data_IF_150117028271
#
_entry.id   IF_150117028271
#
_cell.length_a   1.000
_cell.length_b   1.000
_cell.length_c   1.000
_cell.angle_alpha   90.00
_cell.angle_beta   90.00
_cell.angle_gamma   90.00
#
_symmetry.space_group_name_H-M   'P 1'
#
loop_
_entity.id
_entity.type
_entity.pdbx_description
1 polymer ?
#
# COMPACT_ATOMS: atom_id res chain seq x y z
N UNK A 1 -21.48 -4.87 -3.90
CA UNK A 1 -21.79 -3.36 -3.24
C UNK A 1 -20.86 -3.91 -2.10
N UNK A 2 -21.24 -4.47 -0.95
CA UNK A 2 -20.66 -4.75 0.30
C UNK A 2 -18.94 -5.35 0.38
N UNK A 3 -18.62 -5.71 -0.51
CA UNK A 3 -17.25 -6.18 -0.55
C UNK A 3 -16.22 -5.35 -0.76
N UNK A 4 -16.48 -4.30 -1.88
CA UNK A 4 -16.32 -3.23 -3.02
C UNK A 4 -15.60 -2.31 -1.49
N UNK A 5 -16.61 -1.74 -0.48
CA UNK A 5 -16.03 -0.77 0.43
C UNK A 5 -15.40 -1.24 1.54
N UNK A 6 -15.64 -2.63 2.31
CA UNK A 6 -14.11 -3.16 2.66
C UNK A 6 -12.85 -2.72 1.69
N UNK A 7 -12.58 -3.43 0.86
CA UNK A 7 -11.38 -3.15 0.15
C UNK A 7 -10.94 -1.88 0.02
N UNK A 8 -11.81 -0.58 -0.10
CA UNK A 8 -11.70 0.69 -0.34
C UNK A 8 -10.92 1.04 1.19
N UNK A 9 -12.18 0.64 2.68
CA UNK A 9 -11.53 0.71 3.79
C UNK A 9 -10.10 0.35 3.88
N UNK A 10 -9.43 -0.93 3.05
CA UNK A 10 -7.90 -1.62 3.39
C UNK A 10 -7.40 -0.62 2.81
N UNK A 11 -7.61 -0.34 1.53
CA UNK A 11 -6.77 0.16 0.69
C UNK A 11 -6.01 2.14 1.27
N UNK A 12 -7.60 2.49 2.16
CA UNK A 12 -7.08 3.52 2.81
C UNK A 12 -6.40 3.69 3.92
N UNK A 13 -6.73 2.54 4.32
CA UNK A 13 -5.58 2.24 5.76
C UNK A 13 -4.26 1.93 5.53
N UNK A 14 -4.00 1.05 4.16
CA UNK A 14 -2.55 1.37 3.98
C UNK A 14 -1.71 2.61 3.55
N UNK A 15 -2.82 3.18 2.88
CA UNK A 15 -1.60 4.66 2.43
C UNK A 15 -2.32 5.36 3.54
N UNK A 16 -2.66 5.35 5.01
CA UNK A 16 -3.04 6.26 5.95
C UNK A 16 -4.07 7.95 5.65
N UNK A 17 -4.83 7.29 4.62
CA UNK A 17 -5.95 8.16 4.50
C UNK A 17 -6.92 8.38 5.55
N UNK A 18 -7.57 9.05 6.02
CA UNK A 18 -8.51 9.68 6.83
C UNK A 18 -10.00 8.93 6.53
N UNK A 19 -10.35 7.91 7.36
CA UNK A 19 -11.72 7.38 7.01
C UNK A 19 -13.07 8.11 7.65
N UNK A 20 -13.84 8.57 6.88
CA UNK A 20 -15.40 8.67 8.31
C UNK A 20 -16.00 8.21 8.70
N UNK A 21 -16.56 8.57 10.09
CA UNK A 21 -17.13 7.64 10.66
C UNK A 21 -18.07 6.77 10.28
N UNK A 22 -19.14 7.48 9.47
CA UNK A 22 -19.86 6.54 8.40
C UNK A 22 -19.62 5.37 7.58
N UNK A 23 -18.27 5.43 6.68
CA UNK A 23 -18.06 4.54 5.78
C UNK A 23 -17.39 4.22 6.62
N UNK A 24 -16.68 3.62 7.78
CA UNK A 24 -16.26 2.52 8.68
C UNK A 24 -17.31 1.76 9.12
N UNK A 25 -18.71 1.93 9.85
CA UNK A 25 -20.20 1.76 10.19
C UNK A 25 -20.98 1.15 9.00
N UNK A 26 -20.61 1.57 7.99
CA UNK A 26 -21.03 1.15 6.28
C UNK A 26 -20.51 0.39 5.61
N UNK A 27 -18.82 -0.10 6.12
CA UNK A 27 -17.82 -1.49 5.96
C UNK A 27 -17.80 -2.26 6.38
N UNK A 28 -17.97 -2.33 7.60
CA UNK A 28 -18.21 -3.58 8.78
C UNK A 28 -19.26 -3.53 9.92
N UNK A 29 -20.33 -3.54 9.82
CA UNK A 29 -21.12 -3.93 10.21
C UNK A 29 -21.48 -4.73 10.61
N UNK A 30 -21.27 -6.34 10.11
CA UNK A 30 -21.55 -7.39 10.12
C UNK A 30 -19.86 -8.48 10.61
N UNK A 31 -20.42 -9.43 11.59
CA UNK A 31 -19.53 -10.19 11.51
C UNK A 31 -18.58 -10.65 10.57
N UNK A 32 -19.42 -11.35 9.34
CA UNK A 32 -18.64 -11.35 8.02
C UNK A 32 -17.91 -10.50 7.38
N UNK A 33 -17.95 -9.23 7.30
CA UNK A 33 -17.15 -7.80 7.16
C UNK A 33 -16.06 -8.02 8.11
N UNK A 34 -16.49 -7.89 9.49
CA UNK A 34 -15.50 -7.67 10.19
C UNK A 34 -14.15 -8.52 10.22
N UNK A 35 -14.75 -9.62 10.04
CA UNK A 35 -13.48 -11.10 9.91
C UNK A 35 -12.62 -11.32 8.43
N UNK A 36 -13.38 -10.22 7.71
CA UNK A 36 -12.73 -9.98 6.02
C UNK A 36 -11.72 -8.72 6.54
N UNK A 37 -11.94 -7.91 7.45
CA UNK A 37 -10.99 -6.88 8.06
C UNK A 37 -10.28 -7.42 8.64
N UNK A 38 -10.18 -8.06 9.62
CA UNK A 38 -9.46 -8.79 10.54
C UNK A 38 -8.16 -9.62 9.71
N UNK A 39 -8.69 -10.95 8.72
CA UNK A 39 -7.88 -11.13 7.97
C UNK A 39 -7.06 -10.56 6.95
N UNK A 40 -7.34 -9.52 6.62
CA UNK A 40 -7.07 -8.48 5.74
C UNK A 40 -5.52 -7.48 6.42
N UNK A 41 -6.10 -7.37 7.69
CA UNK A 41 -5.20 -6.08 8.32
C UNK A 41 -4.76 -6.53 9.50
N UNK A 42 -4.97 -7.53 10.14
CA UNK A 42 -4.31 -8.01 11.52
C UNK A 42 -3.91 -9.33 11.03
N UNK A 43 -4.16 -10.53 10.87
CA UNK A 43 -3.70 -11.76 10.22
C UNK A 43 -2.78 -11.80 9.17
N UNK A 44 -2.70 -10.75 7.90
CA UNK A 44 -1.93 -10.43 7.12
C UNK A 44 -0.30 -10.32 7.09
N UNK A 45 0.14 -11.77 6.73
CA UNK A 45 1.70 -12.00 6.83
C UNK A 45 2.02 -10.19 6.30
N UNK A 46 1.51 -9.54 5.40
CA UNK A 46 1.93 -8.63 4.67
C UNK A 46 2.06 -7.56 5.41
N UNK A 47 1.05 -6.97 6.26
CA UNK A 47 0.34 -5.99 7.29
C UNK A 47 1.13 -6.01 8.46
N UNK A 48 1.80 -7.15 9.08
CA UNK A 48 2.95 -7.69 9.96
C UNK A 48 4.23 -7.52 9.62
N UNK A 49 4.68 -7.44 8.41
CA UNK A 49 5.61 -7.39 7.88
C UNK A 49 6.14 -5.17 7.73
N UNK A 50 5.30 -5.11 6.79
CA UNK A 50 4.99 -4.15 6.53
C UNK A 50 3.68 -2.87 6.75
N UNK A 51 3.71 -2.68 8.53
CA UNK A 51 2.89 -1.85 9.66
C UNK A 51 3.06 -0.53 8.71
N UNK A 52 1.50 0.08 8.62
CA UNK A 52 1.21 1.48 8.78
C UNK A 52 1.88 1.97 10.09
N UNK A 53 1.91 3.22 10.11
CA UNK A 53 2.55 3.90 11.19
C UNK A 53 1.63 3.43 12.58
N UNK A 54 2.36 3.20 13.68
CA UNK A 54 1.83 2.94 14.94
C UNK A 54 0.43 4.18 15.18
N UNK A 55 1.01 5.42 16.12
CA UNK A 55 0.23 6.20 16.24
C UNK A 55 -1.59 6.64 15.09
N UNK A 56 -1.16 6.28 13.60
CA UNK A 56 -2.15 5.83 12.72
C UNK A 56 -3.00 4.99 13.21
N UNK A 57 -2.32 3.36 13.14
CA UNK A 57 -3.04 2.65 13.42
C UNK A 57 -3.70 2.42 14.99
N UNK A 58 -3.47 3.03 15.61
CA UNK A 58 -4.10 3.51 17.30
C UNK A 58 -5.39 4.25 16.91
N UNK A 59 -5.24 5.24 16.35
CA UNK A 59 -6.61 6.18 15.34
C UNK A 59 -7.51 5.44 15.08
N UNK A 60 -7.22 5.05 13.87
CA UNK A 60 -7.95 3.44 13.07
C UNK A 60 -8.86 2.87 13.82
N UNK A 61 -7.68 1.92 14.62
CA UNK A 61 -8.67 0.97 15.34
C UNK A 61 -9.69 1.37 16.44
N UNK A 62 -9.04 2.82 16.70
CA UNK A 62 -10.51 3.50 17.88
C UNK A 62 -11.57 3.73 17.18
N UNK A 63 -11.30 4.48 15.85
CA UNK A 63 -12.69 4.92 15.28
C UNK A 63 -13.13 3.94 14.87
N UNK A 64 -12.55 2.94 14.19
CA UNK A 64 -13.34 1.13 14.08
C UNK A 64 -14.13 1.04 15.31
N UNK A 65 -13.82 0.87 16.11
CA UNK A 65 -14.54 0.23 17.97
C UNK A 65 -15.63 1.67 17.91
N UNK A 66 -15.35 2.90 17.84
CA UNK A 66 -16.51 3.69 18.56
C UNK A 66 -17.69 3.84 17.25
N UNK A 67 -17.43 3.53 16.19
CA UNK A 67 -18.12 3.37 14.93
C UNK A 67 -19.34 2.48 15.24
N UNK A 68 -18.45 1.48 15.40
CA UNK A 68 -19.58 0.14 15.24
C UNK A 68 -20.07 0.08 17.39
N UNK A 69 -19.72 0.11 18.19
CA UNK A 69 -20.41 0.57 19.21
C UNK A 69 -21.59 1.50 18.99
N UNK A 70 -21.37 2.86 18.50
CA UNK A 70 -22.06 3.76 18.38
C UNK A 70 -23.50 3.17 17.40
N UNK A 71 -23.43 2.30 16.12
CA UNK A 71 -24.43 1.63 15.78
C UNK A 71 -25.16 0.65 16.39
N UNK A 72 -24.72 0.30 17.39
CA UNK A 72 -25.05 -0.87 18.15
C UNK A 72 -24.57 -2.39 16.90
N UNK A 73 -23.35 -2.54 17.09
CA UNK A 73 -23.10 -3.43 16.28
C UNK A 73 -22.33 -3.97 17.21
N UNK A 74 -22.59 -5.83 17.38
CA UNK A 74 -21.17 -6.30 18.33
C UNK A 74 -19.81 -6.11 17.18
N UNK A 75 -18.61 -6.04 18.03
CA UNK A 75 -17.51 -6.06 18.07
C UNK A 75 -17.10 -7.05 18.33
N UNK A 76 -15.99 -7.76 17.03
CA UNK A 76 -15.42 -9.46 16.94
C UNK A 76 -14.10 -8.94 17.94
N UNK A 77 -13.83 -9.69 18.72
CA UNK A 77 -12.86 -10.18 19.72
C UNK A 77 -11.21 -9.78 19.35
N UNK A 78 -10.78 -9.98 18.31
CA UNK A 78 -9.55 -9.82 17.47
C UNK A 78 -9.56 -8.14 17.48
N UNK A 79 -10.59 -7.41 17.20
CA UNK A 79 -10.39 -6.42 16.86
C UNK A 79 -10.20 -5.44 18.35
N UNK A 80 -10.84 -5.75 19.18
CA UNK A 80 -10.82 -4.85 20.90
C UNK A 80 -8.93 -5.62 21.35
N UNK A 81 -8.67 -6.97 20.93
CA UNK A 81 -7.46 -7.45 21.44
C UNK A 81 -6.39 -6.71 20.60
N UNK A 82 -6.97 -6.25 19.05
CA UNK A 82 -6.13 -5.25 18.18
C UNK A 82 -5.62 -3.60 18.86
N UNK A 83 -6.70 -3.35 19.40
CA UNK A 83 -7.30 -1.72 19.85
C UNK A 83 -5.86 -1.95 21.03
N UNK A 84 -6.38 -2.90 22.05
CA UNK A 84 -5.91 -3.07 23.64
C UNK A 84 -4.25 -3.53 23.06
N UNK A 85 -3.35 -3.62 22.37
CA UNK A 85 -2.28 -4.23 21.72
C UNK A 85 -1.75 -2.57 21.79
N UNK A 86 -2.09 -1.97 20.61
CA UNK A 86 -2.17 -0.25 20.25
C UNK A 86 -1.98 0.41 21.32
N UNK A 87 -2.98 0.60 22.43
CA UNK A 87 -2.92 1.40 23.23
C UNK A 87 -1.58 1.07 24.45
N UNK A 88 -1.40 0.07 24.43
CA UNK A 88 -0.48 -0.80 25.41
C UNK A 88 0.91 0.20 24.62
N UNK A 89 0.79 0.19 23.71
CA UNK A 89 1.91 0.93 22.57
C UNK A 89 2.71 2.37 23.53
N UNK A 90 3.70 2.62 23.89
CA UNK A 90 4.01 4.02 24.37
C UNK A 90 3.87 4.91 23.41
N UNK A 91 2.61 6.33 23.77
CA UNK A 91 3.07 7.69 22.51
C UNK A 91 4.64 8.23 22.66
N UNK A 92 4.61 8.03 21.08
CA UNK A 92 5.75 8.52 21.00
C UNK A 92 5.86 10.20 20.97
N UNK A 93 7.11 10.71 21.66
CA UNK A 93 7.35 12.04 21.47
C UNK A 93 8.35 12.30 20.47
N UNK A 94 8.26 13.56 19.82
CA UNK A 94 9.15 13.68 18.58
C UNK A 94 8.24 13.90 17.08
N UNK A 95 9.14 14.17 16.23
CA UNK A 95 8.72 14.22 14.63
C UNK A 95 8.11 13.16 13.93
N UNK A 96 7.17 12.76 13.27
CA UNK A 96 6.76 11.54 12.51
C UNK A 96 7.82 10.83 12.01
N UNK A 97 8.06 9.78 12.43
CA UNK A 97 9.04 9.03 12.09
C UNK A 97 7.90 8.07 10.37
N UNK A 98 8.83 7.96 9.58
CA UNK A 98 8.84 7.07 8.23
C UNK A 98 8.15 6.02 8.66
N UNK A 99 7.47 5.42 7.35
CA UNK A 99 6.47 4.55 7.84
C UNK A 99 6.12 4.13 6.27
N UNK A 100 5.82 2.43 6.22
CA UNK A 100 5.27 1.66 5.16
C UNK A 100 4.03 2.33 4.78
N UNK A 101 4.35 2.58 3.63
CA UNK A 101 2.41 2.85 2.74
C UNK A 101 2.78 1.71 1.56
N UNK A 102 1.34 0.90 1.63
CA UNK A 102 1.30 -0.32 0.74
C UNK A 102 0.16 0.41 -0.06
N UNK A 103 0.56 0.41 -1.34
CA UNK A 103 -0.36 0.78 -2.85
C UNK A 103 -1.44 -0.11 -3.12
N UNK A 104 -2.61 -0.81 -3.23
CA UNK A 104 -2.91 -1.74 -3.86
C UNK A 104 -3.34 -1.61 -5.06
N UNK A 105 -2.79 -1.92 -6.06
CA UNK A 105 -2.73 -2.04 -7.41
C UNK A 105 -3.80 -3.22 -7.94
N UNK A 106 -4.84 -2.41 -8.09
CA UNK A 106 -5.97 -3.51 -8.91
C UNK A 106 -5.39 -3.92 -10.56
N UNK A 107 -5.83 -5.04 -10.92
CA UNK A 107 -5.74 -5.71 -12.02
C UNK A 107 -6.64 -5.03 -13.21
N UNK A 108 -5.70 -4.26 -14.46
CA UNK A 108 -6.80 -3.55 -15.51
C UNK A 108 -7.59 -4.58 -16.02
N UNK A 109 -8.85 -3.87 -16.27
CA UNK A 109 -9.63 -4.98 -16.97
C UNK A 109 -9.08 -5.05 -18.49
N UNK A 110 -8.88 -4.10 -19.15
CA UNK A 110 -8.20 -4.04 -20.24
C UNK A 110 -6.20 -4.57 -20.17
N UNK A 111 -5.71 -5.13 -19.43
CA UNK A 111 -4.55 -4.75 -19.16
C UNK A 111 -3.86 -6.02 -19.97
N UNK A 112 -2.81 -6.35 -20.68
CA UNK A 112 -2.04 -7.39 -21.69
C UNK A 112 -1.82 -8.14 -20.33
N UNK A 113 -1.24 -7.97 -19.32
CA UNK A 113 -0.41 -9.42 -18.62
C UNK A 113 -1.71 -10.19 -18.19
N UNK A 114 -1.17 -11.72 -18.68
CA UNK A 114 -3.05 -12.42 -18.19
C UNK A 114 -2.95 -13.22 -16.72
N UNK A 115 -3.89 -13.24 -16.13
CA UNK A 115 -4.78 -13.52 -14.92
C UNK A 115 -3.74 -14.24 -13.93
N UNK A 116 -3.23 -15.24 -14.50
CA UNK A 116 -2.56 -15.97 -13.96
C UNK A 116 -1.00 -15.73 -13.40
N UNK A 117 -0.27 -14.77 -14.54
CA UNK A 117 0.90 -13.64 -14.45
C UNK A 117 0.67 -12.89 -12.86
N UNK A 118 -0.88 -12.42 -12.82
CA UNK A 118 -1.10 -10.95 -12.16
C UNK A 118 -0.68 -11.53 -10.43
N UNK A 119 -1.58 -12.38 -10.36
CA UNK A 119 -2.40 -12.99 -9.32
C UNK A 119 -1.03 -13.47 -8.25
N UNK A 120 -0.63 -13.28 -7.19
CA UNK A 120 0.12 -13.98 -6.39
C UNK A 120 0.28 -15.02 -5.43
N UNK A 121 0.84 -16.50 -5.45
CA UNK A 121 0.16 -17.35 -5.08
C UNK A 121 0.18 -17.24 -3.45
N UNK A 122 -1.11 -18.04 -3.30
CA UNK A 122 -1.73 -18.24 -1.69
C UNK A 122 -0.55 -18.10 -0.49
N UNK A 123 -0.68 -17.87 0.71
CA UNK A 123 0.18 -17.48 1.87
C UNK A 123 0.88 -16.45 1.87
N UNK A 124 1.41 -15.55 0.58
CA UNK A 124 2.29 -14.43 0.50
C UNK A 124 1.58 -13.31 1.42
N UNK A 125 0.06 -13.06 1.11
CA UNK A 125 -0.92 -11.85 1.77
C UNK A 125 -2.36 -12.19 1.55
N UNK A 126 -3.22 -11.91 2.61
CA UNK A 126 -4.83 -12.15 2.40
C UNK A 126 -5.09 -10.81 1.91
N UNK A 127 -4.23 -10.22 0.67
CA UNK A 127 -5.11 -9.16 -0.48
C UNK A 127 -5.91 -9.93 -1.37
N UNK A 128 -7.04 -9.37 -2.02
CA UNK A 128 -8.19 -10.07 -2.95
C UNK A 128 -6.79 -10.44 -3.94
N UNK A 129 -7.22 -11.56 -4.72
CA UNK A 129 -6.02 -12.06 -5.77
C UNK A 129 -6.21 -11.36 -6.84
N UNK A 130 -6.94 -10.32 -7.00
CA UNK A 130 -6.73 -9.48 -8.37
C UNK A 130 -5.79 -7.84 -8.27
N UNK A 131 -5.42 -8.19 -6.85
CA UNK A 131 -4.47 -6.81 -6.26
C UNK A 131 -3.35 -7.15 -6.02
N UNK A 132 -2.08 -6.17 -6.00
CA UNK A 132 -0.89 -6.85 -6.15
C UNK A 132 -0.41 -5.50 -5.08
N UNK A 133 0.27 -5.83 -3.96
CA UNK A 133 0.47 -4.41 -3.25
C UNK A 133 2.19 -3.59 -3.88
N UNK A 134 2.01 -2.74 -4.12
CA UNK A 134 3.17 -1.94 -3.73
C UNK A 134 3.89 -1.59 -2.89
N UNK A 135 4.63 -2.21 -1.68
CA UNK A 135 5.13 -0.88 -0.61
C UNK A 135 6.57 -0.45 -0.59
N UNK A 136 6.34 0.63 0.08
CA UNK A 136 7.32 1.80 0.10
C UNK A 136 7.38 2.35 1.45
N UNK A 137 8.53 2.82 1.93
CA UNK A 137 8.79 3.37 3.11
C UNK A 137 8.99 4.98 2.93
N UNK A 138 7.91 5.86 3.38
CA UNK A 138 7.93 7.37 3.46
C UNK A 138 8.01 8.63 4.41
N UNK A 139 8.61 9.51 4.04
CA UNK A 139 8.09 10.61 5.67
C UNK A 139 6.59 10.63 5.78
N UNK A 140 6.11 10.88 6.67
CA UNK A 140 5.80 11.57 7.12
C UNK A 140 5.40 12.76 7.24
N UNK A 141 6.30 13.49 6.93
CA UNK A 141 6.51 15.05 6.46
C UNK A 141 6.62 15.54 5.22
N UNK A 142 5.83 16.88 4.65
CA UNK A 142 6.04 17.09 3.86
C UNK A 142 7.22 17.74 3.00
N UNK A 143 8.23 18.34 4.29
CA UNK A 143 9.62 18.60 3.93
C UNK A 143 10.50 17.79 5.53
N UNK A 144 11.70 16.56 4.54
CA UNK A 144 12.39 16.34 5.63
C UNK A 144 13.85 16.67 5.26
N UNK A 145 14.71 16.56 6.34
CA UNK A 145 16.20 17.11 5.76
C UNK A 145 16.66 18.00 4.08
N UNK A 146 15.33 19.02 4.59
CA UNK A 146 15.46 19.92 3.53
C UNK A 146 14.95 19.46 1.58
N UNK A 147 14.49 18.64 1.85
CA UNK A 147 13.90 17.76 0.98
C UNK A 147 12.22 17.35 0.71
N UNK A 148 11.69 17.11 -0.38
CA UNK A 148 10.35 16.51 -0.27
C UNK A 148 10.64 15.27 -1.23
N UNK A 149 11.52 15.00 -1.73
CA UNK A 149 11.68 13.65 -2.22
C UNK A 149 10.97 12.23 -1.37
N UNK A 150 11.51 12.35 -0.18
CA UNK A 150 11.36 11.69 0.70
C UNK A 150 9.73 11.17 0.89
N UNK A 151 8.90 11.77 -0.24
CA UNK A 151 7.72 11.18 -0.28
C UNK A 151 6.92 11.19 -1.31
N UNK A 152 5.53 10.36 -1.79
CA UNK A 152 4.98 10.26 -3.13
C UNK A 152 4.15 11.38 -3.25
N UNK A 153 4.20 12.34 -4.41
CA UNK A 153 3.39 13.51 -4.91
C UNK A 153 2.47 12.86 -5.43
N UNK A 154 1.21 13.49 -5.54
CA UNK A 154 0.23 13.57 -6.06
C UNK A 154 0.02 13.43 -7.70
N UNK A 155 1.57 13.16 -8.68
CA UNK A 155 1.79 13.70 -9.67
C UNK A 155 2.46 11.98 -9.59
N UNK A 156 2.96 11.86 -9.23
CA UNK A 156 3.42 10.21 -9.39
C UNK A 156 2.67 9.42 -9.26
N UNK A 157 1.27 9.33 -8.53
CA UNK A 157 0.35 8.51 -8.04
C UNK A 157 -0.74 8.82 -9.30
N UNK A 158 -0.95 10.23 -10.15
CA UNK A 158 -1.71 10.40 -11.27
C UNK A 158 -1.11 9.49 -12.03
N UNK A 159 0.16 9.63 -12.32
CA UNK A 159 0.94 9.20 -13.17
C UNK A 159 1.11 7.39 -13.40
N UNK A 160 1.19 6.81 -11.90
CA UNK A 160 0.93 5.48 -12.07
C UNK A 160 -0.45 4.87 -11.90
N UNK A 161 -1.23 5.59 -11.92
CA UNK A 161 -2.46 5.10 -12.10
C UNK A 161 -2.61 4.68 -13.82
N UNK A 162 -2.07 6.11 -14.50
CA UNK A 162 -2.38 6.33 -16.04
C UNK A 162 -1.59 5.15 -16.65
N UNK A 163 0.01 4.96 -16.57
CA UNK A 163 1.16 3.97 -16.41
C UNK A 163 0.28 2.42 -16.06
N UNK A 164 -0.71 1.97 -15.11
CA UNK A 164 -1.58 0.71 -15.01
C UNK A 164 -1.91 0.92 -16.03
N UNK A 165 -2.58 1.49 -16.64
CA UNK A 165 -4.23 1.69 -17.55
C UNK A 165 -3.28 1.27 -19.03
N UNK A 166 -1.96 1.64 -18.95
CA UNK A 166 -1.32 1.60 -20.72
C UNK A 166 0.31 1.24 -20.74
N UNK A 167 -0.01 -0.07 -20.16
CA UNK A 167 1.44 -1.19 -19.59
C UNK A 167 2.33 -0.91 -20.81
N UNK A 168 1.57 -1.18 -22.03
CA UNK A 168 2.52 -1.39 -23.30
C UNK A 168 3.58 -0.61 -23.00
N UNK A 169 3.65 0.64 -22.78
CA UNK A 169 4.34 1.90 -22.73
C UNK A 169 5.67 1.84 -22.20
N UNK A 170 5.61 0.68 -20.99
CA UNK A 170 7.12 0.51 -20.20
C UNK A 170 7.36 -1.17 -20.13
N UNK A 171 6.54 -2.09 -20.55
CA UNK A 171 6.76 -3.86 -20.49
C UNK A 171 7.89 -3.94 -21.36
N UNK A 172 8.19 -3.18 -22.30
CA UNK A 172 9.46 -3.40 -22.90
C UNK A 172 10.50 -2.47 -23.25
N UNK A 173 10.32 -1.00 -22.45
CA UNK A 173 11.13 -0.24 -22.60
C UNK A 173 12.07 -0.28 -22.05
N UNK A 174 13.59 0.49 -22.29
CA UNK A 174 14.37 1.52 -21.16
C UNK A 174 13.93 2.67 -21.12
N UNK A 175 13.58 2.32 -19.46
CA UNK A 175 12.72 3.81 -19.07
C UNK A 175 13.98 4.30 -17.97
N UNK A 176 13.72 5.76 -18.14
CA UNK A 176 14.23 6.91 -17.19
C UNK A 176 13.50 7.30 -16.46
N UNK A 177 13.70 7.64 -14.96
CA UNK A 177 12.84 8.57 -14.23
C UNK A 177 13.52 9.39 -13.52
N UNK A 178 13.52 11.06 -13.96
CA UNK A 178 14.13 11.97 -13.18
C UNK A 178 13.32 12.72 -11.98
N UNK A 179 14.27 12.84 -11.31
CA UNK A 179 13.22 13.00 -9.51
C UNK A 179 12.36 12.13 -9.32
N UNK A 180 13.09 10.39 -8.89
CA UNK A 180 12.45 9.78 -8.56
C UNK A 180 11.55 9.43 -7.56
N UNK A 181 12.57 10.05 -6.44
CA UNK A 181 11.73 10.11 -5.16
C UNK A 181 12.07 9.27 -4.30
N UNK A 182 10.86 8.77 -3.79
CA UNK A 182 11.04 7.45 -2.39
C UNK A 182 10.66 6.10 -3.50
N UNK A 183 10.35 6.39 -4.88
CA UNK A 183 10.47 5.41 -5.87
C UNK A 183 9.28 4.91 -6.42
N UNK A 184 8.22 5.03 -6.13
CA UNK A 184 7.00 4.70 -6.08
C UNK A 184 6.55 4.18 -7.51
N UNK A 185 7.12 5.40 -8.56
CA UNK A 185 6.43 5.13 -10.16
C UNK A 185 7.35 4.63 -10.46
N UNK A 186 9.04 4.54 -10.38
CA UNK A 186 9.81 3.26 -10.54
C UNK A 186 9.35 2.04 -10.40
N UNK A 187 9.22 1.55 -9.10
CA UNK A 187 8.93 -0.01 -8.55
C UNK A 187 7.53 -0.34 -8.81
N UNK A 188 6.38 0.50 -9.61
CA UNK A 188 5.88 0.02 -10.58
C UNK A 188 5.89 -0.31 -11.69
N UNK A 189 6.80 0.33 -12.34
CA UNK A 189 7.22 0.10 -13.86
C UNK A 189 8.11 -1.09 -13.83
N UNK A 190 8.98 -1.22 -12.57
CA UNK A 190 9.51 -2.11 -12.82
C UNK A 190 8.40 -3.75 -12.36
N UNK A 191 7.92 -3.75 -11.86
CA UNK A 191 6.54 -4.25 -11.38
C UNK A 191 6.10 -4.69 -12.78
N UNK A 192 4.87 -3.84 -13.56
CA UNK A 192 5.12 -4.31 -14.62
C UNK A 192 5.81 -4.89 -16.45
N UNK A 193 7.19 -4.70 -16.03
CA UNK A 193 8.40 -5.25 -16.84
C UNK A 193 8.66 -6.37 -16.49
N UNK A 194 8.64 -6.75 -14.75
CA UNK A 194 8.77 -8.08 -14.43
C UNK A 194 7.54 -9.25 -15.07
N UNK A 195 6.41 -8.59 -14.63
CA UNK A 195 4.88 -9.48 -15.00
C UNK A 195 5.12 -9.68 -16.81
N UNK A 196 5.75 -8.79 -17.16
CA UNK A 196 5.90 -8.88 -19.11
C UNK A 196 7.01 -9.70 -19.25
N UNK A 197 8.11 -10.19 -18.50
CA UNK A 197 9.10 -10.77 -19.28
C UNK A 197 9.22 -11.89 -19.94
N UNK A 198 9.07 -11.75 -21.09
CA UNK A 198 9.05 -13.13 -21.92
C UNK A 198 9.89 -14.27 -21.62
N UNK A 199 9.59 -15.39 -21.84
CA UNK A 199 10.68 -16.53 -21.48
C UNK A 199 12.15 -16.68 -21.92
N UNK A 200 11.98 -16.30 -23.74
CA UNK A 200 13.15 -16.69 -24.19
C UNK A 200 13.54 -15.01 -25.28
N UNK A 201 13.55 -14.05 -24.54
CA UNK A 201 14.02 -12.95 -25.65
C UNK A 201 15.30 -12.34 -24.46
N UNK A 202 16.23 -12.13 -24.79
CA UNK A 202 17.73 -11.51 -24.25
C UNK A 202 17.21 -9.71 -24.37
N UNK A 203 16.33 -9.22 -24.84
CA UNK A 203 15.66 -7.58 -24.90
C UNK A 203 15.65 -7.66 -23.30
N UNK A 204 16.36 -6.78 -22.39
CA UNK A 204 16.16 -6.73 -21.54
C UNK A 204 15.41 -5.26 -21.12
N UNK A 205 14.18 -4.56 -20.74
CA UNK A 205 13.54 -4.33 -20.25
C UNK A 205 14.15 -3.63 -19.10
N UNK A 206 14.61 -2.47 -18.47
CA UNK A 206 15.55 -1.33 -17.74
C UNK A 206 14.39 -0.22 -17.26
N UNK A 207 15.08 -0.02 -16.03
CA UNK A 207 14.48 1.45 -15.36
C UNK A 207 15.72 1.44 -14.57
N UNK A 208 16.14 3.04 -14.92
CA UNK A 208 16.86 3.72 -14.35
C UNK A 208 16.19 5.18 -13.64
N UNK A 209 16.48 4.80 -11.68
CA UNK A 209 15.38 5.70 -11.05
C UNK A 209 16.75 6.66 -10.58
N UNK A 210 16.41 8.31 -11.11
CA UNK A 210 17.24 9.36 -10.49
C UNK A 210 16.67 10.39 -9.82
N UNK A 211 17.57 11.07 -8.58
CA UNK A 211 17.40 12.02 -8.12
C UNK A 211 18.72 13.01 -7.80
N UNK A 212 18.62 14.13 -7.39
CA UNK A 212 19.60 14.79 -6.97
C UNK A 212 20.17 14.73 -5.59
N UNK A 213 19.05 14.18 -4.59
CA UNK A 213 19.52 14.23 -3.00
C UNK A 213 20.11 12.87 -2.98
N UNK A 214 21.05 12.73 -1.88
CA UNK A 214 21.59 11.22 -1.41
C UNK A 214 20.84 10.38 -1.05
N UNK A 215 20.37 11.60 0.40
CA UNK A 215 19.39 10.52 0.71
C UNK A 215 17.73 10.00 0.43
N UNK A 216 17.13 10.54 -0.62
CA UNK A 216 16.19 10.03 -1.81
C UNK A 216 16.63 8.91 -1.67
N UNK A 217 17.34 9.08 -2.95
CA UNK A 217 18.55 8.04 -3.41
C UNK A 217 18.48 6.68 -2.84
N UNK A 218 19.54 7.04 -1.27
CA UNK A 218 19.34 5.87 -0.55
C UNK A 218 17.73 5.22 -0.24
N UNK A 219 16.80 6.39 0.09
CA UNK A 219 15.75 6.10 0.27
C UNK A 219 14.96 4.80 -0.76
N UNK A 220 15.23 5.57 -2.03
CA UNK A 220 14.78 4.72 -3.57
C UNK A 220 15.21 3.53 -3.42
N UNK A 221 16.42 3.25 -3.09
CA UNK A 221 17.10 2.05 -3.46
C UNK A 221 16.60 1.11 -2.41
N UNK A 222 16.80 1.48 -0.93
CA UNK A 222 15.88 0.73 -0.09
C UNK A 222 14.36 0.36 -0.39
N UNK A 223 13.70 0.95 -0.65
CA UNK A 223 12.53 0.89 -1.11
C UNK A 223 11.93 -0.41 -2.46
N UNK A 224 13.20 -0.13 -3.29
CA UNK A 224 13.32 -1.18 -4.26
C UNK A 224 13.82 -2.77 -3.94
N UNK A 225 14.80 -2.25 -3.10
CA UNK A 225 14.82 -3.94 -2.58
C UNK A 225 14.50 -4.15 -1.04
N UNK A 226 13.18 -3.60 -0.79
CA UNK A 226 12.23 -4.50 -0.08
C UNK A 226 11.55 -5.88 -0.11
N UNK A 227 11.86 -6.59 0.54
CA UNK A 227 11.55 -8.50 0.31
C UNK A 227 10.19 -8.51 -0.57
N UNK A 228 9.38 -7.74 -0.66
CA UNK A 228 8.08 -7.44 -1.10
C UNK A 228 8.01 -7.08 -2.61
N UNK A 229 8.91 -6.54 -2.93
CA UNK A 229 8.69 -6.06 -4.16
C UNK A 229 9.34 -6.39 -5.61
#
# INVERSE_FOLDING_TARGET
MKVHDIRQMVALYLTLQPLPPAFISESVYDAQLQQLLIDQLIANPHTIAYPPATDYQRKFWKNVVVALEGNGVEVEGEIYERLICMLSTPVRQGPPEASYLTYLLRRPESGTIPTATWRRPSGIDNFGQDHRPLTILESRTTIERGTTGLRTWRASLDLSEWILQNQYTVSSARVLELGSGAGLLGLLVATIQQLNRPTDTEQASCIYLTDIDDDVLARCALNIRLPCS
#
